data_IF_109156542934
#
_entry.id   IF_109156542934
#
_cell.length_a   1.000
_cell.length_b   1.000
_cell.length_c   1.000
_cell.angle_alpha   90.00
_cell.angle_beta   90.00
_cell.angle_gamma   90.00
#
_symmetry.space_group_name_H-M   'P 1'
#
loop_
_entity.id
_entity.type
_entity.pdbx_description
1 polymer ?
#
# COMPACT_ATOMS: atom_id res chain seq x y z
N UNK A 1 4.61 36.26 -10.99
CA UNK A 1 4.57 35.27 -11.52
C UNK A 1 5.26 33.93 -11.20
N UNK A 2 6.36 33.56 -11.24
CA UNK A 2 6.75 31.86 -10.80
C UNK A 2 6.53 31.96 -9.92
N UNK A 3 6.65 32.99 -8.80
CA UNK A 3 6.26 32.32 -7.24
C UNK A 3 5.48 32.39 -6.98
N UNK A 4 4.02 33.10 -7.43
CA UNK A 4 2.69 32.77 -7.53
C UNK A 4 1.87 31.73 -7.98
N UNK A 5 2.59 31.08 -9.14
CA UNK A 5 2.31 29.46 -9.42
C UNK A 5 2.84 28.55 -8.52
N UNK A 6 4.12 28.75 -7.80
CA UNK A 6 4.84 27.82 -6.76
C UNK A 6 4.33 27.46 -5.90
N UNK A 7 3.39 29.20 -5.11
CA UNK A 7 3.00 29.21 -3.98
C UNK A 7 1.32 28.51 -3.99
N UNK A 8 0.42 28.30 -5.24
CA UNK A 8 -0.88 27.74 -5.32
C UNK A 8 -0.46 26.11 -5.66
N UNK A 9 0.90 25.48 -5.86
CA UNK A 9 0.88 24.38 -6.17
C UNK A 9 1.30 23.80 -5.24
N UNK A 10 2.31 23.99 -4.41
CA UNK A 10 2.69 23.09 -2.82
C UNK A 10 1.67 23.23 -1.93
N UNK A 11 0.35 23.72 -2.07
CA UNK A 11 -0.32 23.28 -0.68
C UNK A 11 -1.30 22.21 -1.91
N UNK A 12 -1.66 22.33 -3.36
CA UNK A 12 -2.06 21.26 -3.43
C UNK A 12 -1.72 19.88 -3.45
N UNK A 13 -0.21 19.87 -3.97
CA UNK A 13 0.66 18.67 -3.77
C UNK A 13 0.59 18.02 -2.15
N UNK A 14 1.08 19.20 -1.24
CA UNK A 14 0.14 18.87 0.55
C UNK A 14 -0.79 17.83 0.35
N UNK A 15 -2.10 18.27 -0.02
CA UNK A 15 -3.56 17.72 0.50
C UNK A 15 -3.72 16.39 -0.49
N UNK A 16 -2.56 16.17 -1.94
CA UNK A 16 -2.42 14.98 -2.35
C UNK A 16 -1.76 13.92 -1.97
N UNK A 17 -0.39 14.63 -0.61
CA UNK A 17 0.53 13.57 -0.04
C UNK A 17 -0.25 13.24 0.87
N UNK A 18 -1.23 14.20 2.12
CA UNK A 18 -2.20 13.95 2.93
C UNK A 18 -3.56 12.57 2.75
N UNK A 19 -4.06 12.92 1.17
CA UNK A 19 -5.28 11.92 0.82
C UNK A 19 -3.84 10.34 0.85
N UNK A 20 -3.00 10.13 0.13
CA UNK A 20 -2.12 9.34 -0.17
C UNK A 20 -1.44 8.62 0.99
N UNK A 21 -1.41 9.33 2.44
CA UNK A 21 -1.39 8.93 3.64
C UNK A 21 -2.62 8.37 4.35
N UNK A 22 -3.82 8.82 4.23
CA UNK A 22 -4.99 8.23 4.68
C UNK A 22 -5.46 6.62 4.00
N UNK A 23 -4.88 7.50 2.29
CA UNK A 23 -5.42 5.64 1.38
C UNK A 23 -3.90 4.41 2.09
N UNK A 24 -2.89 5.01 1.88
CA UNK A 24 -2.12 3.92 2.65
C UNK A 24 -1.86 3.56 4.57
N UNK A 25 -2.88 3.96 5.37
CA UNK A 25 -3.16 4.08 6.23
C UNK A 25 -4.07 3.06 6.35
N UNK A 26 -5.54 3.22 5.26
CA UNK A 26 -6.06 2.00 5.21
C UNK A 26 -5.71 0.67 4.36
N UNK A 27 -4.84 0.59 3.05
CA UNK A 27 -4.44 -0.47 3.23
C UNK A 27 -3.59 -1.26 4.23
N UNK A 28 -2.73 -0.41 5.25
CA UNK A 28 -2.13 -1.42 6.24
C UNK A 28 -3.22 -1.75 7.00
N UNK A 29 -4.50 -1.37 7.47
CA UNK A 29 -5.54 -1.86 8.04
C UNK A 29 -5.92 -3.27 7.65
N UNK A 30 -6.04 -2.94 5.94
CA UNK A 30 -7.13 -3.96 5.26
C UNK A 30 -5.98 -5.48 5.21
N UNK A 31 -4.87 -5.10 4.74
CA UNK A 31 -3.73 -6.04 4.76
C UNK A 31 -3.36 -6.44 6.28
N UNK A 32 -3.79 -6.29 7.47
CA UNK A 32 -3.67 -6.83 8.44
C UNK A 32 -4.56 -7.37 8.94
N UNK A 33 -6.03 -6.89 8.70
CA UNK A 33 -7.54 -7.75 9.14
C UNK A 33 -7.53 -9.16 7.84
N UNK A 34 -6.98 -9.00 6.87
CA UNK A 34 -6.90 -9.77 5.38
C UNK A 34 -5.45 -11.16 6.30
N UNK A 35 -5.08 -10.63 6.97
CA UNK A 35 -3.60 -10.94 7.47
C UNK A 35 -4.22 -12.21 8.61
N UNK A 36 -5.05 -11.70 9.30
CA UNK A 36 -5.92 -12.21 10.73
C UNK A 36 -7.15 -13.34 10.04
N UNK A 37 -7.69 -12.76 9.20
CA UNK A 37 -8.65 -14.02 8.42
C UNK A 37 -7.88 -14.79 7.69
N UNK A 38 -7.03 -14.99 7.19
CA UNK A 38 -6.25 -16.08 6.39
C UNK A 38 -5.83 -17.06 7.77
N UNK A 39 -5.13 -16.34 8.70
CA UNK A 39 -4.70 -17.16 9.91
C UNK A 39 -5.82 -17.94 10.52
N UNK A 40 -6.85 -17.39 10.69
CA UNK A 40 -8.38 -18.28 11.08
C UNK A 40 -8.69 -19.10 10.11
N UNK A 41 -8.67 -18.74 9.09
CA UNK A 41 -9.24 -20.10 8.06
C UNK A 41 -8.25 -21.04 7.78
N UNK A 42 -6.71 -20.99 7.88
CA UNK A 42 -5.68 -21.90 8.18
C UNK A 42 -5.94 -23.14 9.28
N UNK A 43 -6.85 -22.32 10.49
CA UNK A 43 -6.83 -23.12 11.32
C UNK A 43 -7.92 -24.01 11.62
N UNK A 44 -8.87 -23.51 10.99
CA UNK A 44 -9.99 -23.98 10.50
C UNK A 44 -9.99 -25.29 9.60
N UNK A 45 -8.87 -25.18 8.58
CA UNK A 45 -8.63 -26.01 7.62
C UNK A 45 -7.68 -27.52 8.16
N UNK A 46 -7.00 -27.27 9.26
CA UNK A 46 -6.07 -27.97 10.09
C UNK A 46 -7.15 -28.28 11.01
N UNK A 47 -8.21 -27.98 11.35
CA UNK A 47 -8.84 -28.35 12.76
C UNK A 47 -10.08 -29.28 11.69
N UNK A 48 -10.35 -29.42 10.57
CA UNK A 48 -11.29 -30.10 9.66
C UNK A 48 -10.22 -31.99 9.20
N UNK A 49 -9.13 -30.96 8.66
CA UNK A 49 -7.95 -32.08 8.28
C UNK A 49 -7.98 -33.23 9.83
N UNK A 50 -7.68 -32.43 10.69
CA UNK A 50 -7.98 -33.43 12.06
C UNK A 50 -8.79 -34.68 12.42
N UNK A 51 -10.23 -33.85 12.22
CA UNK A 51 -11.14 -34.37 12.22
C UNK A 51 -11.21 -35.75 11.57
N UNK A 52 -11.14 -35.20 10.50
CA UNK A 52 -11.58 -36.11 9.32
C UNK A 52 -10.63 -37.39 9.46
N UNK A 53 -8.88 -37.26 9.69
CA UNK A 53 -8.14 -38.46 10.10
C UNK A 53 -8.83 -39.19 11.14
N UNK A 54 -8.67 -38.73 12.34
CA UNK A 54 -9.66 -39.61 13.64
C UNK A 54 -10.53 -40.32 12.90
N UNK A 55 -11.73 -39.70 12.00
CA UNK A 55 -13.12 -40.64 11.67
C UNK A 55 -12.36 -41.55 11.07
N UNK A 56 -11.58 -41.26 9.79
CA UNK A 56 -11.03 -42.52 8.89
C UNK A 56 -10.19 -43.65 9.69
N UNK A 57 -9.17 -43.16 10.63
CA UNK A 57 -9.08 -44.05 11.67
C UNK A 57 -9.76 -44.70 12.68
N UNK A 58 -11.04 -44.46 13.10
CA UNK A 58 -11.89 -45.07 13.70
C UNK A 58 -12.74 -45.97 12.31
N UNK A 59 -12.56 -45.72 11.42
CA UNK A 59 -13.06 -46.69 10.25
C UNK A 59 -12.02 -47.68 10.39
N UNK A 60 -10.92 -47.66 9.87
CA UNK A 60 -10.22 -48.97 10.09
C UNK A 60 -9.83 -49.42 11.39
N UNK A 61 -9.83 -49.20 12.55
CA UNK A 61 -9.48 -49.62 14.13
C UNK A 61 -11.16 -49.66 14.09
N UNK A 62 -11.74 -50.55 13.78
CA UNK A 62 -12.70 -51.36 14.29
C UNK A 62 -12.33 -52.75 14.50
N UNK A 63 -11.87 -52.44 15.57
CA UNK A 63 -11.13 -53.57 16.48
C UNK A 63 -12.42 -53.92 17.15
N UNK A 64 -12.51 -55.41 16.50
CA UNK A 64 -13.38 -56.57 16.76
C UNK A 64 -13.95 -56.60 18.43
N UNK A 65 -12.77 -56.75 19.07
CA UNK A 65 -12.96 -56.82 20.17
C UNK A 65 -13.74 -55.60 21.12
N UNK A 66 -13.89 -54.49 20.76
CA UNK A 66 -14.57 -53.34 21.44
C UNK A 66 -15.65 -53.47 20.85
N UNK A 67 -16.28 -54.18 19.84
CA UNK A 67 -18.06 -54.21 18.73
C UNK A 67 -17.68 -55.91 19.05
N UNK A 68 -17.32 -56.81 19.68
CA UNK A 68 -17.81 -58.14 19.29
C UNK A 68 -18.83 -58.50 19.77
N UNK A 69 -19.32 -57.74 20.52
CA UNK A 69 -20.82 -57.89 21.44
C UNK A 69 -21.68 -57.13 20.82
N UNK A 70 -21.32 -56.60 19.45
CA UNK A 70 -22.51 -55.96 18.39
C UNK A 70 -22.86 -56.50 17.43
N UNK A 71 -24.16 -56.05 17.05
CA UNK A 71 -24.90 -56.88 15.94
C UNK A 71 -24.40 -56.50 14.63
N UNK A 72 -23.63 -57.04 13.67
CA UNK A 72 -23.30 -56.52 12.10
C UNK A 72 -23.78 -55.04 11.65
N UNK A 73 -25.41 -54.97 11.97
CA UNK A 73 -26.21 -54.21 11.49
C UNK A 73 -25.85 -52.65 12.20
N UNK A 74 -25.86 -53.18 13.26
CA UNK A 74 -25.12 -51.59 14.30
C UNK A 74 -23.96 -51.60 13.80
N UNK A 75 -22.94 -51.95 13.90
CA UNK A 75 -21.77 -51.93 13.18
C UNK A 75 -21.62 -51.11 11.82
N UNK A 76 -22.27 -51.90 11.04
CA UNK A 76 -22.19 -50.66 9.66
C UNK A 76 -23.07 -49.69 9.68
N UNK A 77 -23.78 -49.45 10.83
CA UNK A 77 -24.80 -48.14 10.68
C UNK A 77 -23.89 -47.42 11.51
N UNK A 78 -22.78 -47.53 12.58
CA UNK A 78 -21.77 -46.31 13.54
C UNK A 78 -20.48 -46.13 11.96
N UNK A 79 -19.92 -47.53 11.17
CA UNK A 79 -19.16 -47.06 9.99
C UNK A 79 -19.74 -45.77 9.49
N UNK A 80 -21.39 -45.68 8.84
CA UNK A 80 -21.93 -45.05 8.06
C UNK A 80 -22.28 -43.90 8.01
N UNK A 81 -22.40 -43.90 9.55
CA UNK A 81 -21.84 -42.20 10.32
C UNK A 81 -20.71 -41.40 10.25
N UNK A 82 -19.61 -42.29 10.90
CA UNK A 82 -18.67 -42.13 10.41
C UNK A 82 -18.29 -41.42 9.06
N UNK A 83 -18.42 -42.31 8.27
CA UNK A 83 -18.22 -42.44 6.89
C UNK A 83 -18.63 -40.89 6.17
N UNK A 84 -19.82 -40.75 6.49
CA UNK A 84 -20.88 -39.45 6.40
C UNK A 84 -20.26 -38.30 7.09
N UNK A 85 -19.80 -38.27 8.38
CA UNK A 85 -19.54 -37.41 8.77
C UNK A 85 -17.35 -36.75 8.53
N UNK A 86 -17.00 -37.78 7.87
CA UNK A 86 -15.68 -37.90 7.23
C UNK A 86 -15.98 -36.95 5.77
N UNK A 87 -17.05 -37.32 5.36
CA UNK A 87 -16.99 -36.55 4.08
C UNK A 87 -17.60 -35.27 4.22
N UNK A 88 -18.22 -35.00 5.17
CA UNK A 88 -18.72 -33.43 5.38
C UNK A 88 -17.78 -32.66 5.72
N UNK A 89 -16.96 -33.02 6.67
CA UNK A 89 -15.24 -32.49 7.24
C UNK A 89 -15.08 -31.95 5.83
N UNK A 90 -14.80 -33.09 5.05
CA UNK A 90 -13.84 -32.97 3.86
C UNK A 90 -14.39 -31.66 3.10
N UNK A 91 -16.04 -31.69 2.66
CA UNK A 91 -16.65 -30.72 1.95
C UNK A 91 -16.63 -29.22 2.47
N UNK A 92 -16.19 -29.17 4.21
CA UNK A 92 -15.93 -27.95 5.06
C UNK A 92 -14.66 -27.72 5.12
N UNK A 93 -13.40 -28.54 4.67
CA UNK A 93 -12.53 -28.23 4.71
C UNK A 93 -12.19 -27.57 3.24
N UNK A 94 -12.57 -27.97 1.93
CA UNK A 94 -12.41 -27.45 0.60
C UNK A 94 -12.90 -26.34 0.52
N UNK A 95 -14.56 -25.55 1.23
CA UNK A 95 -15.09 -24.87 0.82
C UNK A 95 -13.88 -24.03 1.59
N UNK A 96 -13.72 -23.92 2.89
CA UNK A 96 -12.57 -22.81 3.71
C UNK A 96 -10.85 -22.51 3.05
N UNK A 97 -10.73 -23.78 2.35
CA UNK A 97 -9.54 -23.94 1.54
C UNK A 97 -9.63 -23.19 0.40
N UNK A 98 -11.08 -22.95 -0.68
CA UNK A 98 -10.93 -22.04 -1.68
C UNK A 98 -11.13 -20.85 -1.14
N UNK A 99 -11.89 -20.24 -0.01
CA UNK A 99 -11.86 -18.71 0.68
C UNK A 99 -10.48 -18.61 1.06
N UNK A 100 -9.74 -19.30 1.79
CA UNK A 100 -8.46 -19.31 1.97
C UNK A 100 -7.64 -18.42 0.89
N UNK A 101 -7.86 -19.62 -0.51
CA UNK A 101 -6.85 -19.18 -1.71
C UNK A 101 -7.60 -17.32 -1.95
N UNK A 102 -8.68 -17.18 -2.24
CA UNK A 102 -8.96 -16.22 -2.70
C UNK A 102 -8.66 -14.61 -1.56
N UNK A 103 -8.60 -15.28 -0.15
CA UNK A 103 -7.91 -14.00 0.85
C UNK A 103 -6.30 -13.98 0.35
N UNK A 104 -5.99 -14.80 0.38
CA UNK A 104 -4.42 -15.31 -0.12
C UNK A 104 -4.58 -13.94 -1.20
N UNK A 105 -4.67 -14.27 -2.55
CA UNK A 105 -5.03 -13.30 -3.69
C UNK A 105 -5.36 -11.66 -3.60
N UNK A 106 -6.25 -11.77 -2.57
CA UNK A 106 -6.67 -10.60 -2.27
C UNK A 106 -5.69 -9.94 -1.15
N UNK A 107 -5.18 -10.46 -0.30
CA UNK A 107 -3.96 -9.40 0.26
C UNK A 107 -2.39 -9.35 -0.53
N UNK A 108 -2.33 -9.93 -1.54
CA UNK A 108 -1.27 -10.00 -2.37
C UNK A 108 -1.63 -8.66 -3.45
N UNK A 109 -3.00 -8.29 -3.76
CA UNK A 109 -3.33 -7.13 -4.52
C UNK A 109 -2.97 -6.32 -3.63
N UNK A 110 -3.16 -6.00 -2.00
CA UNK A 110 -3.72 -4.92 -1.45
C UNK A 110 -2.11 -4.65 -0.77
N UNK A 111 -1.53 -5.59 -1.04
CA UNK A 111 0.51 -5.41 -0.93
C UNK A 111 0.90 -5.12 -1.77
N UNK A 112 0.22 -5.15 -2.98
CA UNK A 112 1.00 -4.42 -4.19
C UNK A 112 0.57 -2.66 -4.25
N UNK A 113 -0.93 -2.55 -4.57
CA UNK A 113 -1.43 -1.57 -4.30
C UNK A 113 -0.57 -0.53 -3.07
N UNK A 114 -0.78 -1.32 -1.55
CA UNK A 114 0.11 -0.24 -1.15
C UNK A 114 1.54 0.03 -1.14
N UNK A 115 2.79 -0.59 -1.64
CA UNK A 115 3.70 -0.59 -2.61
C UNK A 115 3.59 0.83 -3.36
N UNK A 116 2.68 0.58 -4.15
CA UNK A 116 2.14 1.49 -5.24
C UNK A 116 2.06 2.98 -4.48
N UNK A 117 1.15 3.45 -3.94
CA UNK A 117 0.55 4.44 -2.98
C UNK A 117 1.83 4.68 -1.98
N UNK A 118 2.60 4.02 -1.69
CA UNK A 118 4.24 4.28 -0.97
C UNK A 118 5.23 5.12 -1.77
N UNK A 119 5.23 4.45 -3.14
CA UNK A 119 6.44 4.95 -4.01
C UNK A 119 5.48 6.20 -4.53
N UNK A 120 4.41 6.62 -4.97
CA UNK A 120 3.80 7.52 -5.23
C UNK A 120 4.15 9.03 -4.41
N UNK A 121 3.76 8.43 -2.53
CA UNK A 121 4.26 9.73 -1.58
C UNK A 121 5.40 9.43 -1.36
N UNK A 122 6.20 8.56 -1.52
CA UNK A 122 7.32 9.27 -1.45
C UNK A 122 7.96 9.87 -2.76
N UNK A 123 7.68 10.12 -4.00
CA UNK A 123 8.27 10.72 -5.23
C UNK A 123 7.39 12.13 -4.65
N UNK A 124 6.06 12.19 -4.18
CA UNK A 124 5.60 13.77 -4.05
C UNK A 124 6.39 14.29 -2.67
N UNK A 125 6.60 13.93 -2.05
CA UNK A 125 7.24 14.68 -1.08
C UNK A 125 8.71 14.45 -0.59
N UNK A 126 9.63 14.31 -2.41
CA UNK A 126 10.29 14.65 -2.43
C UNK A 126 10.57 16.07 -3.64
N UNK A 127 9.50 15.80 -4.62
CA UNK A 127 9.14 17.02 -5.36
C UNK A 127 9.01 18.15 -4.45
N UNK A 128 7.92 18.20 -3.36
CA UNK A 128 7.69 19.14 -2.86
C UNK A 128 8.54 19.55 -2.19
N UNK A 129 9.61 18.56 -1.89
CA UNK A 129 11.46 19.36 -1.30
C UNK A 129 11.81 19.79 -2.20
N UNK A 130 11.64 20.04 -3.39
CA UNK A 130 12.30 20.10 -4.34
C UNK A 130 12.22 21.86 -4.60
N UNK A 131 10.78 21.69 -4.57
CA UNK A 131 9.78 22.91 -5.14
C UNK A 131 10.21 24.04 -3.52
N UNK A 132 9.93 23.79 -2.53
CA UNK A 132 10.80 24.21 -1.52
C UNK A 132 11.88 24.61 -1.37
N UNK A 133 12.86 24.27 -2.07
CA UNK A 133 13.91 25.22 -2.18
C UNK A 133 14.30 25.91 -3.21
N UNK A 134 13.60 25.69 -4.37
CA UNK A 134 13.73 26.68 -5.10
C UNK A 134 12.76 28.21 -4.56
N UNK A 135 12.01 27.96 -4.20
CA UNK A 135 11.37 28.87 -3.53
C UNK A 135 12.09 29.81 -2.30
N UNK A 136 12.77 28.71 -1.37
CA UNK A 136 13.75 29.91 -0.29
C UNK A 136 15.13 30.72 -1.35
N UNK A 137 15.46 29.88 -2.34
CA UNK A 137 16.48 30.33 -2.86
C UNK A 137 16.29 31.72 -3.74
N UNK A 138 14.78 31.55 -4.58
CA UNK A 138 14.44 32.69 -4.97
C UNK A 138 13.91 34.09 -3.94
N UNK A 139 13.91 33.77 -2.79
CA UNK A 139 13.59 34.70 -1.41
C UNK A 139 15.15 35.10 -0.78
N UNK A 140 15.54 34.26 -1.28
CA UNK A 140 17.44 35.07 -0.49
C UNK A 140 17.99 35.82 -1.85
N UNK A 141 17.43 35.80 -3.11
CA UNK A 141 18.45 36.31 -4.37
C UNK A 141 17.53 37.24 -4.62
N UNK A 142 16.19 37.35 -3.77
CA UNK A 142 15.35 38.73 -4.56
C UNK A 142 15.86 40.07 -2.76
N UNK A 143 16.04 39.43 -1.77
CA UNK A 143 16.60 40.18 -0.75
C UNK A 143 17.65 40.35 -0.78
N UNK A 144 18.93 39.65 -1.50
CA UNK A 144 20.26 40.05 -2.16
C UNK A 144 20.33 41.76 -2.74
N UNK A 145 19.37 41.36 -4.11
CA UNK A 145 19.34 42.33 -5.11
C UNK A 145 18.80 43.58 -4.18
N UNK A 146 17.63 43.71 -3.38
CA UNK A 146 17.14 45.27 -2.76
C UNK A 146 18.71 45.58 -1.81
N UNK A 147 18.79 44.52 -1.08
CA UNK A 147 19.98 45.38 -0.59
C UNK A 147 21.50 46.14 -1.20
N UNK A 148 21.42 45.64 -2.55
CA UNK A 148 22.41 46.31 -3.64
C UNK A 148 22.32 47.77 -4.37
N UNK A 149 20.77 47.44 -3.88
CA UNK A 149 20.05 49.09 -4.46
C UNK A 149 19.93 50.12 -3.59
N UNK A 150 20.77 49.92 -2.50
CA UNK A 150 20.50 51.14 -1.02
C UNK A 150 21.99 51.68 -1.05
N UNK A 151 22.77 51.06 -1.80
CA UNK A 151 24.91 52.09 -1.60
C UNK A 151 24.58 52.58 -3.24
N UNK A 152 24.12 54.12 -3.61
CA UNK A 152 24.45 54.88 -3.99
C UNK A 152 22.67 55.44 -4.21
N UNK A 153 22.81 56.64 -3.85
CA UNK A 153 23.93 58.16 -4.27
C UNK A 153 24.46 59.05 -2.86
N UNK A 154 25.51 59.46 -2.91
CA UNK A 154 26.11 60.51 -2.76
C UNK A 154 27.48 60.74 -2.68
N UNK A 155 27.96 61.26 -3.97
CA UNK A 155 28.97 62.32 -4.20
C UNK A 155 30.50 61.90 -3.87
N UNK A 156 31.11 62.26 -5.01
CA UNK A 156 32.58 62.51 -5.03
C UNK A 156 32.96 62.61 -3.68
N UNK A 157 34.57 61.98 -3.04
CA UNK A 157 35.64 62.31 -3.32
C UNK A 157 36.49 61.38 -2.67
N UNK A 158 37.71 61.09 -3.70
CA UNK A 158 38.99 60.54 -3.59
C UNK A 158 39.01 59.24 -3.64
N UNK A 159 40.10 58.95 -5.08
CA UNK A 159 40.98 57.66 -4.95
C UNK A 159 41.92 56.96 -3.43
N UNK A 160 41.78 55.96 -3.35
CA UNK A 160 42.72 55.19 -3.12
C UNK A 160 42.49 54.06 -3.15
N UNK A 161 44.01 52.74 -3.39
CA UNK A 161 43.67 51.47 -4.07
C UNK A 161 43.39 50.59 -2.20
N UNK A 162 42.62 49.93 -2.60
CA UNK A 162 43.31 48.34 -1.56
C UNK A 162 42.06 47.66 -2.46
N UNK A 163 43.49 46.56 -2.74
CA UNK A 163 43.15 45.24 -3.61
C UNK A 163 42.61 44.20 -2.59
N UNK A 164 41.88 43.47 -2.92
CA UNK A 164 41.41 42.02 -2.29
C UNK A 164 41.05 41.06 -3.37
N UNK A 165 41.39 40.12 -3.81
CA UNK A 165 41.30 39.26 -4.41
C UNK A 165 39.81 38.47 -3.51
N UNK A 166 39.01 38.39 -4.56
CA UNK A 166 38.27 36.77 -4.38
C UNK A 166 37.68 35.62 -5.81
N UNK A 167 38.55 34.85 -6.12
CA UNK A 167 38.23 34.30 -7.37
C UNK A 167 36.38 33.52 -6.52
N UNK A 168 35.78 33.18 -7.21
CA UNK A 168 34.42 32.28 -7.47
C UNK A 168 34.39 31.34 -8.96
N UNK A 169 34.27 30.40 -8.72
CA UNK A 169 34.47 29.95 -10.17
C UNK A 169 33.15 29.61 -10.69
N UNK A 170 32.84 29.64 -12.44
CA UNK A 170 32.13 29.44 -13.23
C UNK A 170 31.65 27.37 -13.04
N UNK A 171 30.49 26.95 -12.45
CA UNK A 171 30.28 25.90 -12.48
C UNK A 171 29.18 25.70 -13.36
N UNK A 172 29.36 25.42 -14.70
CA UNK A 172 28.03 25.10 -15.72
C UNK A 172 27.01 23.54 -14.59
N UNK A 173 25.95 24.33 -14.21
CA UNK A 173 25.09 23.38 -14.23
C UNK A 173 24.34 22.92 -14.87
N UNK A 174 25.16 21.79 -16.22
CA UNK A 174 24.43 20.58 -16.64
C UNK A 174 22.66 20.37 -16.13
N UNK A 175 21.51 20.77 -16.99
CA UNK A 175 20.31 20.64 -16.91
C UNK A 175 20.10 19.43 -16.82
N UNK A 176 19.43 18.43 -15.89
CA UNK A 176 19.18 16.86 -15.84
C UNK A 176 17.75 17.23 -16.64
N UNK A 177 17.45 16.65 -17.93
CA UNK A 177 16.52 16.30 -18.91
C UNK A 177 15.50 16.29 -18.25
N UNK A 178 14.69 16.62 -17.56
CA UNK A 178 13.57 16.11 -16.92
C UNK A 178 12.59 16.11 -18.22
N UNK A 179 12.74 14.85 -18.75
CA UNK A 179 11.32 14.28 -19.50
C UNK A 179 9.81 14.51 -18.43
N UNK A 180 9.29 15.26 -19.08
CA UNK A 180 7.79 15.32 -18.42
C UNK A 180 7.51 13.72 -18.08
N UNK A 181 7.18 12.98 -17.17
CA UNK A 181 6.85 11.53 -17.14
C UNK A 181 5.05 12.25 -16.94
N UNK A 182 4.68 12.65 -18.10
CA UNK A 182 3.14 12.32 -18.28
C UNK A 182 2.04 11.69 -17.33
N UNK A 183 1.88 12.45 -16.11
CA UNK A 183 0.82 12.17 -14.89
C UNK A 183 -0.10 12.49 -15.48
N UNK A 184 -0.91 12.17 -16.62
CA UNK A 184 -2.16 11.77 -17.22
C UNK A 184 -3.02 11.34 -15.95
N UNK A 185 -4.01 12.03 -15.55
CA UNK A 185 -5.21 11.57 -14.57
C UNK A 185 -6.12 10.42 -14.68
N UNK A 186 -5.77 9.75 -14.86
CA UNK A 186 -6.53 8.44 -14.98
C UNK A 186 -8.03 8.61 -13.63
N UNK A 187 -8.65 9.43 -13.67
CA UNK A 187 -9.96 9.45 -13.18
C UNK A 187 -10.75 8.40 -14.38
N UNK A 188 -11.08 7.13 -13.86
CA UNK A 188 -12.47 6.48 -14.36
C UNK A 188 -12.38 5.60 -13.08
N UNK A 189 -13.55 6.62 -12.22
CA UNK A 189 -14.41 5.99 -11.07
C UNK A 189 -15.44 5.85 -11.94
N UNK A 190 -15.46 4.10 -12.23
CA UNK A 190 -16.17 3.21 -12.59
C UNK A 190 -17.34 3.22 -11.01
N UNK A 191 -18.15 4.07 -10.57
CA UNK A 191 -19.28 3.40 -9.43
C UNK A 191 -20.13 2.57 -10.04
N UNK A 192 -20.29 1.23 -10.68
CA UNK A 192 -20.99 0.54 -10.48
C UNK A 192 -21.80 0.08 -8.86
N UNK A 193 -23.02 0.87 -9.25
CA UNK A 193 -24.63 0.08 -8.55
C UNK A 193 -25.84 0.81 -9.33
N UNK A 194 -26.50 0.15 -10.10
CA UNK A 194 -27.82 -0.08 -10.15
C UNK A 194 -27.84 -1.09 -10.80
N UNK A 195 -29.15 -1.94 -10.57
CA UNK A 195 -29.68 -3.47 -10.80
C UNK A 195 -30.52 -2.71 -12.08
N UNK A 196 -30.70 -3.96 -12.97
CA UNK A 196 -31.81 -3.60 -14.04
C UNK A 196 -32.56 -5.24 -14.02
N UNK A 197 -33.16 -5.45 -13.04
CA UNK A 197 -34.22 -7.00 -13.07
C UNK A 197 -34.93 -6.27 -14.36
N UNK A 198 -34.70 -7.70 -15.36
CA UNK A 198 -35.78 -7.53 -16.16
C UNK A 198 -36.56 -8.92 -16.05
N UNK A 199 -37.44 -9.99 -15.86
CA UNK A 199 -37.92 -10.70 -16.59
C UNK A 199 -38.78 -10.46 -17.52
#
# INVERSE_FOLDING_TARGET
MLNDELEHLIPSFKDCINNLRKENKNYLQSIHNLENEVKEYRQKIESYSNIKDILDEKVDSIAVEKYKNMKPDMIANIVNQWKRNAQYYKQKELSDRNRYMELQEELKRYKQDNVKCKTSLDSLQQEVKILRNVVERQKTDKSSTDMNNYIGINSDDDLDLIESSSKTSSSELKRPNTSFVNVSPFLSIRTGNEIDLRV
#
